data_IF_897303019433
#
_entry.id   IF_897303019433
#
_cell.length_a   1.000
_cell.length_b   1.000
_cell.length_c   1.000
_cell.angle_alpha   90.00
_cell.angle_beta   90.00
_cell.angle_gamma   90.00
#
_symmetry.space_group_name_H-M   'P 1'
#
loop_
_entity.id
_entity.type
_entity.pdbx_description
1 polymer ?
#
# COMPACT_ATOMS: atom_id res chain seq x y z
N UNK A 1 -8.40 4.11 -10.51
CA UNK A 1 -8.93 3.43 -11.92
C UNK A 1 -9.62 2.49 -11.66
N UNK A 2 -10.77 2.09 -12.55
CA UNK A 2 -11.65 0.95 -12.56
C UNK A 2 -10.73 -0.07 -13.10
N UNK A 3 -10.90 -1.12 -12.78
CA UNK A 3 -10.26 -2.33 -13.38
C UNK A 3 -10.84 -2.96 -14.66
N UNK A 4 -10.61 -4.16 -14.79
CA UNK A 4 -11.10 -4.82 -15.94
C UNK A 4 -12.70 -4.96 -16.44
N UNK A 5 -13.28 -4.67 -17.02
CA UNK A 5 -14.63 -4.55 -17.70
C UNK A 5 -15.04 -5.72 -18.14
N UNK A 6 -15.81 -6.61 -17.62
CA UNK A 6 -16.72 -8.07 -18.29
C UNK A 6 -17.68 -7.45 -18.98
N UNK A 7 -17.82 -7.69 -20.09
CA UNK A 7 -18.83 -7.31 -21.20
C UNK A 7 -19.76 -8.48 -21.75
N UNK A 8 -20.83 -8.67 -21.84
CA UNK A 8 -21.50 -9.79 -22.36
C UNK A 8 -21.77 -9.61 -23.91
N UNK A 9 -21.08 -10.02 -24.75
CA UNK A 9 -20.95 -9.66 -26.64
C UNK A 9 -22.08 -10.47 -27.21
N UNK A 10 -21.69 -11.44 -27.00
CA UNK A 10 -23.00 -12.78 -27.80
C UNK A 10 -23.49 -13.65 -27.07
N UNK A 11 -24.40 -14.27 -26.79
CA UNK A 11 -24.61 -15.49 -26.67
C UNK A 11 -24.71 -16.33 -28.61
N UNK A 12 -24.46 -17.46 -27.94
CA UNK A 12 -23.88 -18.52 -28.61
C UNK A 12 -24.02 -19.88 -28.63
N UNK A 13 -25.04 -20.91 -29.38
CA UNK A 13 -24.84 -22.31 -29.16
C UNK A 13 -23.51 -23.16 -29.43
N UNK A 14 -23.37 -24.31 -28.53
CA UNK A 14 -22.08 -24.81 -28.71
C UNK A 14 -21.87 -26.09 -28.46
N UNK A 15 -21.56 -27.24 -28.77
CA UNK A 15 -21.11 -28.34 -29.01
C UNK A 15 -19.90 -28.91 -28.11
N UNK A 16 -20.05 -29.07 -26.35
CA UNK A 16 -19.11 -29.68 -25.97
C UNK A 16 -19.53 -30.85 -25.28
N UNK A 17 -18.34 -32.19 -25.95
CA UNK A 17 -18.37 -33.30 -25.37
C UNK A 17 -19.46 -34.06 -26.19
N UNK A 18 -20.39 -33.72 -26.82
CA UNK A 18 -21.70 -34.47 -27.21
C UNK A 18 -23.21 -33.77 -26.56
N UNK A 19 -22.62 -32.28 -26.43
CA UNK A 19 -23.52 -31.87 -25.10
C UNK A 19 -23.92 -30.31 -26.00
N UNK A 20 -24.98 -30.00 -26.52
CA UNK A 20 -25.60 -28.79 -27.09
C UNK A 20 -25.66 -27.75 -26.31
N UNK A 21 -24.79 -26.57 -25.50
CA UNK A 21 -24.91 -25.32 -24.65
C UNK A 21 -25.29 -24.17 -25.17
N UNK A 22 -26.11 -23.77 -24.69
CA UNK A 22 -25.81 -22.08 -24.83
C UNK A 22 -25.27 -21.66 -24.04
N UNK A 23 -23.95 -20.76 -24.54
CA UNK A 23 -23.65 -19.71 -23.67
C UNK A 23 -23.55 -18.58 -23.84
N UNK A 24 -23.06 -17.71 -22.43
CA UNK A 24 -22.86 -16.05 -23.30
C UNK A 24 -21.23 -16.13 -23.52
N UNK A 25 -20.85 -15.86 -24.31
CA UNK A 25 -19.33 -14.83 -24.47
C UNK A 25 -19.46 -13.49 -23.77
N UNK A 26 -17.90 -13.34 -23.23
CA UNK A 26 -18.00 -12.24 -22.48
C UNK A 26 -16.40 -11.71 -23.19
N UNK A 27 -16.50 -10.81 -23.11
CA UNK A 27 -15.36 -9.49 -23.38
C UNK A 27 -14.69 -9.36 -21.89
N UNK A 28 -13.67 -9.57 -21.73
CA UNK A 28 -13.01 -8.92 -20.35
C UNK A 28 -12.94 -10.21 -19.33
N UNK A 29 -13.01 -11.73 -19.37
CA UNK A 29 -12.71 -12.80 -19.36
C UNK A 29 -12.14 -13.93 -19.53
N UNK A 30 -11.50 -14.82 -18.93
CA UNK A 30 -11.80 -14.59 -17.74
C UNK A 30 -10.51 -14.06 -16.93
N UNK A 31 -10.91 -13.57 -15.61
CA UNK A 31 -10.34 -12.02 -14.89
C UNK A 31 -10.69 -12.58 -13.37
N UNK A 32 -9.87 -12.04 -12.79
CA UNK A 32 -9.76 -12.00 -10.99
C UNK A 32 -9.15 -10.85 -10.46
N UNK A 33 -9.10 -10.16 -11.45
CA UNK A 33 -8.37 -8.98 -10.58
C UNK A 33 -9.81 -8.24 -9.21
N UNK A 34 -8.96 -7.89 -8.30
CA UNK A 34 -9.92 -7.67 -7.01
C UNK A 34 -10.90 -6.47 -7.56
N UNK A 35 -10.65 -5.71 -8.42
CA UNK A 35 -11.45 -4.30 -8.66
C UNK A 35 -12.19 -4.55 -10.56
N UNK A 36 -12.46 -5.54 -10.63
CA UNK A 36 -12.82 -5.94 -11.52
C UNK A 36 -14.64 -5.50 -11.76
N UNK A 37 -15.12 -4.92 -13.12
CA UNK A 37 -16.31 -4.96 -13.21
C UNK A 37 -17.03 -5.70 -13.53
N UNK A 38 -18.09 -6.15 -13.10
CA UNK A 38 -19.09 -7.32 -13.59
C UNK A 38 -20.20 -6.85 -14.59
N UNK A 39 -20.84 -7.87 -15.40
CA UNK A 39 -21.29 -7.82 -16.11
C UNK A 39 -23.44 -7.20 -15.44
N UNK A 40 -22.94 -6.79 -13.97
CA UNK A 40 -24.31 -6.42 -13.14
C UNK A 40 -24.08 -5.32 -12.62
N UNK A 41 -22.97 -4.31 -13.08
CA UNK A 41 -22.27 -3.44 -12.80
C UNK A 41 -21.32 -3.24 -11.42
N UNK A 42 -21.91 -4.15 -10.47
CA UNK A 42 -20.82 -4.27 -9.10
C UNK A 42 -19.11 -4.29 -9.59
N UNK A 43 -18.83 -3.83 -8.44
CA UNK A 43 -16.96 -3.83 -8.36
C UNK A 43 -16.89 -5.06 -7.69
N UNK A 44 -15.71 -5.55 -8.53
CA UNK A 44 -14.78 -6.26 -7.30
C UNK A 44 -14.95 -7.76 -7.80
N UNK A 45 -13.50 -8.24 -7.17
CA UNK A 45 -13.78 -9.80 -7.42
C UNK A 45 -13.66 -10.76 -5.90
N UNK A 46 -14.73 -11.24 -5.48
CA UNK A 46 -14.54 -12.20 -4.36
C UNK A 46 -13.74 -13.36 -4.28
N UNK A 47 -13.30 -13.72 -5.49
CA UNK A 47 -12.47 -15.05 -5.37
C UNK A 47 -10.88 -14.53 -5.48
N UNK A 48 -10.60 -12.86 -5.59
CA UNK A 48 -9.62 -12.70 -5.32
C UNK A 48 -8.39 -13.38 -4.26
N UNK A 49 -8.32 -13.73 -3.06
CA UNK A 49 -7.94 -13.98 -1.74
C UNK A 49 -8.28 -15.29 -1.77
N UNK A 50 -9.78 -16.01 -2.07
CA UNK A 50 -10.07 -17.09 -1.41
C UNK A 50 -10.29 -17.83 -2.72
N UNK A 51 -9.59 -18.23 -3.72
CA UNK A 51 -10.38 -19.23 -4.97
C UNK A 51 -11.60 -19.96 -5.00
N UNK A 52 -12.55 -19.92 -5.66
CA UNK A 52 -13.21 -20.77 -6.05
C UNK A 52 -12.95 -22.00 -7.00
N UNK A 53 -13.05 -22.97 -6.66
CA UNK A 53 -14.16 -23.69 -5.99
C UNK A 53 -14.62 -24.06 -4.34
N UNK A 54 -13.25 -23.78 -3.44
CA UNK A 54 -13.00 -24.00 -2.11
C UNK A 54 -13.41 -23.43 -1.06
N UNK A 55 -12.60 -21.79 -1.33
CA UNK A 55 -13.25 -20.62 -0.64
C UNK A 55 -12.44 -20.57 0.74
N UNK A 56 -11.24 -21.03 0.63
CA UNK A 56 -10.59 -21.48 2.11
C UNK A 56 -10.07 -20.14 2.77
N UNK A 57 -10.66 -20.00 3.88
CA UNK A 57 -10.01 -19.32 4.61
C UNK A 57 -8.70 -19.02 4.92
N UNK A 58 -7.92 -20.24 5.26
CA UNK A 58 -6.41 -20.66 4.99
C UNK A 58 -5.89 -19.90 4.00
N UNK A 59 -6.40 -20.30 2.64
CA UNK A 59 -5.75 -20.22 1.37
C UNK A 59 -5.92 -17.69 1.70
N UNK A 60 -7.47 -17.37 1.99
CA UNK A 60 -6.95 -16.08 2.10
C UNK A 60 -5.80 -15.67 2.98
N UNK A 61 -5.69 -16.25 4.15
CA UNK A 61 -4.64 -16.03 5.09
C UNK A 61 -3.04 -16.53 4.89
N UNK A 62 -2.70 -17.43 3.64
CA UNK A 62 -1.07 -17.42 3.47
C UNK A 62 -1.01 -15.85 2.55
N UNK A 63 0.10 -16.17 3.21
CA UNK A 63 0.83 -15.11 1.98
C UNK A 63 0.75 -15.25 0.42
N UNK A 64 1.02 -16.44 -0.05
CA UNK A 64 0.99 -16.35 -1.25
C UNK A 64 -0.44 -16.13 -2.21
N UNK A 65 -1.57 -16.06 -1.67
CA UNK A 65 -2.34 -15.46 -2.17
C UNK A 65 -2.72 -14.10 -2.73
N UNK A 66 -2.18 -13.02 -1.46
CA UNK A 66 -1.11 -12.06 -2.22
C UNK A 66 -0.33 -11.51 -3.08
N UNK A 67 0.37 -12.47 -2.70
CA UNK A 67 1.58 -12.81 -3.83
C UNK A 67 1.11 -13.11 -4.96
N UNK A 68 -0.39 -13.39 -5.46
CA UNK A 68 -0.41 -12.92 -6.55
C UNK A 68 -0.24 -11.77 -7.65
N UNK A 69 -0.34 -10.53 -6.77
CA UNK A 69 -0.51 -9.66 -7.05
C UNK A 69 0.62 -8.38 -6.58
N UNK A 70 0.90 -9.20 -5.75
CA UNK A 70 1.66 -7.65 -4.49
C UNK A 70 3.26 -8.53 -4.62
N UNK A 71 3.73 -8.28 -6.13
CA UNK A 71 5.19 -8.91 -6.19
C UNK A 71 5.76 -8.09 -7.55
N UNK A 72 7.19 -8.41 -6.96
CA UNK A 72 7.95 -7.54 -8.34
C UNK A 72 8.02 -6.17 -8.02
N UNK A 73 8.81 -5.51 -9.43
CA UNK A 73 9.49 -4.27 -9.35
C UNK A 73 8.30 -3.02 -8.78
N UNK A 74 7.35 -2.77 -8.76
CA UNK A 74 6.27 -1.78 -8.69
C UNK A 74 5.93 -1.54 -7.09
N UNK A 75 6.30 -2.80 -6.66
CA UNK A 75 5.37 -3.73 -5.10
C UNK A 75 5.93 -4.62 -4.80
N UNK A 76 7.14 -4.39 -4.21
CA UNK A 76 7.62 -6.12 -4.61
C UNK A 76 7.28 -6.56 -2.55
N UNK A 77 5.73 -6.42 -2.20
CA UNK A 77 5.42 -6.85 -0.94
C UNK A 77 5.65 -8.38 -0.63
N UNK A 78 5.76 -9.35 -1.02
CA UNK A 78 5.19 -10.83 -0.67
C UNK A 78 7.33 -10.68 -1.01
N UNK A 79 8.42 -10.63 -1.83
CA UNK A 79 9.90 -10.82 -1.52
C UNK A 79 9.88 -10.19 -0.20
N UNK A 80 9.50 -8.72 0.20
CA UNK A 80 9.72 -8.24 1.72
C UNK A 80 9.22 -9.28 2.87
N UNK A 81 8.11 -9.85 2.24
CA UNK A 81 8.05 -10.74 3.94
C UNK A 81 8.26 -11.89 3.83
N UNK A 82 8.83 -12.70 2.54
CA UNK A 82 9.42 -13.72 2.57
C UNK A 82 10.78 -14.09 3.21
N UNK A 83 11.60 -12.63 3.04
CA UNK A 83 13.23 -12.19 3.30
C UNK A 83 13.02 -11.86 4.98
N UNK A 84 11.84 -11.45 5.25
CA UNK A 84 11.60 -10.84 6.87
C UNK A 84 12.05 -12.44 7.65
N UNK A 85 11.62 -11.59 9.06
CA UNK A 85 11.88 -12.74 10.07
C UNK A 85 10.88 -13.21 10.18
N UNK A 86 9.05 -12.67 9.92
CA UNK A 86 7.74 -12.80 9.86
C UNK A 86 8.09 -13.98 8.82
N UNK A 87 7.79 -13.86 7.45
CA UNK A 87 7.70 -15.16 6.36
C UNK A 87 8.50 -15.74 6.74
N UNK A 88 10.08 -16.40 7.32
CA UNK A 88 10.97 -17.01 8.14
C UNK A 88 9.86 -18.26 8.69
N UNK A 89 9.71 -17.43 9.86
CA UNK A 89 8.71 -18.16 10.96
C UNK A 89 7.42 -18.29 10.32
N UNK A 90 6.93 -18.33 9.39
CA UNK A 90 5.49 -18.57 8.85
C UNK A 90 5.73 -19.66 8.04
N UNK A 91 7.06 -19.79 7.11
CA UNK A 91 7.26 -20.61 6.50
C UNK A 91 8.08 -21.70 7.16
N UNK A 92 8.56 -21.45 8.07
CA UNK A 92 9.30 -22.68 8.97
C UNK A 92 7.85 -23.45 9.67
N UNK A 93 6.77 -22.68 10.50
CA UNK A 93 6.39 -23.43 10.99
C UNK A 93 4.80 -23.38 10.98
N UNK A 94 4.36 -22.84 9.55
CA UNK A 94 2.79 -22.61 9.27
C UNK A 94 2.05 -23.40 9.14
N UNK A 95 2.12 -24.69 8.82
CA UNK A 95 2.11 -25.77 8.84
C UNK A 95 1.26 -26.73 10.21
N UNK A 96 1.98 -25.94 11.15
CA UNK A 96 1.57 -26.19 12.79
C UNK A 96 0.12 -25.35 12.97
N UNK A 97 0.17 -24.33 12.38
CA UNK A 97 -0.95 -23.51 12.76
C UNK A 97 -2.10 -24.06 12.51
N UNK A 98 -3.24 -22.78 13.60
CA UNK A 98 -4.71 -23.25 13.00
C UNK A 98 -5.11 -22.06 12.37
N UNK A 99 -5.26 -22.37 11.09
CA UNK A 99 -5.42 -21.26 9.69
C UNK A 99 -7.33 -21.18 9.83
N UNK A 100 -7.93 -22.04 10.61
CA UNK A 100 -9.46 -21.48 10.40
C UNK A 100 -10.16 -20.87 11.48
N UNK A 101 -9.34 -20.62 12.72
CA UNK A 101 -10.47 -19.96 13.79
C UNK A 101 -10.82 -18.85 13.75
N UNK A 102 -11.90 -18.43 13.92
CA UNK A 102 -11.97 -17.18 14.06
C UNK A 102 -12.68 -16.81 15.85
N UNK A 103 -12.43 -15.79 16.25
CA UNK A 103 -11.22 -14.48 15.40
C UNK A 103 -9.65 -15.48 15.73
N UNK A 104 -9.28 -14.58 14.94
CA UNK A 104 -7.74 -15.66 14.72
C UNK A 104 -6.98 -15.12 16.53
N UNK A 105 -6.45 -16.24 16.90
CA UNK A 105 -5.69 -15.86 18.12
C UNK A 105 -3.72 -15.61 17.99
N UNK A 106 -3.15 -15.00 18.34
CA UNK A 106 -2.31 -14.12 18.50
C UNK A 106 -1.76 -15.31 19.86
N UNK A 107 -0.29 -16.22 19.08
CA UNK A 107 0.25 -16.77 20.53
C UNK A 107 -0.11 -19.02 21.10
N UNK A 108 -1.54 -18.66 20.53
CA UNK A 108 -1.93 -19.83 20.31
C UNK A 108 -2.33 -20.37 18.68
N UNK A 109 -3.09 -19.84 18.01
CA UNK A 109 -3.45 -19.94 16.71
C UNK A 109 -1.87 -20.02 15.58
N UNK A 110 -2.03 -18.83 15.71
CA UNK A 110 -0.49 -18.65 15.03
C UNK A 110 0.90 -18.18 15.93
N UNK A 111 1.93 -18.06 15.46
CA UNK A 111 3.03 -17.07 16.17
C UNK A 111 4.26 -16.30 15.43
N UNK A 112 3.60 -16.12 14.04
CA UNK A 112 4.22 -15.04 13.47
C UNK A 112 2.65 -14.53 12.30
N UNK A 113 3.42 -12.97 11.84
CA UNK A 113 2.32 -12.94 11.19
C UNK A 113 2.23 -13.09 9.67
N UNK A 114 0.72 -13.19 9.19
CA UNK A 114 0.46 -12.76 7.73
C UNK A 114 0.61 -11.43 6.87
N UNK A 115 0.47 -11.47 5.92
CA UNK A 115 -0.33 -10.14 5.15
C UNK A 115 -1.79 -10.00 5.72
N UNK A 116 -2.84 -11.11 5.67
CA UNK A 116 -3.29 -11.44 6.58
C UNK A 116 -4.06 -11.09 8.20
N UNK A 117 -2.65 -11.52 8.33
CA UNK A 117 -2.60 -10.71 9.97
C UNK A 117 -2.73 -9.46 10.73
N UNK A 118 -1.68 -8.37 9.64
CA UNK A 118 -1.43 -7.45 9.49
C UNK A 118 -2.79 -6.53 9.28
N UNK A 119 -3.00 -6.85 7.46
CA UNK A 119 -4.23 -5.99 6.94
C UNK A 119 -5.58 -6.27 6.66
N UNK A 120 -5.95 -7.64 7.09
CA UNK A 120 -7.63 -8.05 6.94
C UNK A 120 -8.28 -9.21 8.19
N UNK A 121 -7.33 -9.75 8.68
CA UNK A 121 -7.95 -10.88 9.89
C UNK A 121 -8.33 -9.84 11.03
N UNK A 122 -9.71 -10.32 11.94
CA UNK A 122 -10.36 -9.92 13.32
C UNK A 122 -9.01 -10.98 13.89
N UNK A 123 -7.86 -10.42 14.55
CA UNK A 123 -7.18 -10.67 16.03
C UNK A 123 -7.39 -10.90 17.57
N UNK A 124 -6.89 -11.32 17.96
CA UNK A 124 -7.23 -11.71 19.32
C UNK A 124 -6.58 -12.24 19.73
N UNK A 125 -6.64 -11.94 21.42
CA UNK A 125 -5.49 -12.46 22.38
C UNK A 125 -6.05 -14.03 22.61
N UNK A 126 -4.88 -14.68 23.07
CA UNK A 126 -5.27 -16.06 23.60
C UNK A 126 -6.77 -16.70 24.23
N UNK A 127 -7.30 -15.48 25.56
CA UNK A 127 -8.21 -15.52 25.95
C UNK A 127 -9.52 -15.37 25.15
N UNK A 128 -9.38 -14.89 24.19
CA UNK A 128 -10.35 -14.55 23.17
C UNK A 128 -10.74 -13.28 22.93
N UNK A 129 -10.47 -11.89 23.97
CA UNK A 129 -10.92 -10.66 23.56
C UNK A 129 -10.08 -10.12 22.32
N UNK A 130 -10.41 -9.58 21.17
CA UNK A 130 -10.94 -8.49 20.42
C UNK A 130 -9.97 -7.76 20.04
N UNK A 131 -8.60 -7.48 19.87
CA UNK A 131 -8.03 -6.50 19.18
C UNK A 131 -8.01 -5.37 17.95
N UNK A 132 -8.03 -6.54 17.50
CA UNK A 132 -8.03 -5.45 16.23
C UNK A 132 -9.44 -6.45 15.38
N UNK A 133 -10.57 -5.82 14.89
CA UNK A 133 -11.75 -6.23 14.00
C UNK A 133 -11.02 -6.45 12.41
N UNK A 134 -11.71 -7.30 11.86
CA UNK A 134 -11.26 -7.67 10.57
C UNK A 134 -12.03 -6.74 9.48
N UNK A 135 -11.64 -6.20 8.36
CA UNK A 135 -12.16 -5.44 6.86
C UNK A 135 -11.88 -6.20 6.06
N UNK A 136 -12.27 -5.82 4.82
CA UNK A 136 -12.21 -5.60 3.71
C UNK A 136 -12.24 -5.14 3.00
N UNK A 137 -12.06 -3.82 3.49
CA UNK A 137 -11.94 -2.83 3.27
C UNK A 137 -10.05 -2.40 3.88
N UNK A 138 -9.41 -2.24 3.01
CA UNK A 138 -7.43 -2.52 3.60
C UNK A 138 -7.43 -1.37 3.72
N UNK A 139 -7.83 0.00 3.00
CA UNK A 139 -7.22 1.34 3.64
C UNK A 139 -7.41 1.86 5.01
N UNK A 140 -8.43 1.51 5.65
CA UNK A 140 -8.76 1.44 7.05
C UNK A 140 -7.60 0.81 7.92
N UNK A 141 -6.54 0.88 7.13
CA UNK A 141 -5.23 -0.31 8.03
C UNK A 141 -3.93 0.94 7.67
N UNK A 142 -3.92 1.40 6.22
CA UNK A 142 -3.09 2.23 5.92
C UNK A 142 -2.67 3.79 6.39
N UNK A 143 -1.55 3.82 6.24
CA UNK A 143 -1.05 5.28 6.55
C UNK A 143 -0.84 6.37 5.38
N UNK A 144 0.05 5.07 5.02
CA UNK A 144 0.99 5.61 3.51
C UNK A 144 0.22 4.86 1.86
N UNK A 145 0.54 5.57 1.12
CA UNK A 145 0.53 4.74 -0.58
C UNK A 145 1.57 5.27 -1.06
N UNK A 146 2.56 3.96 -0.57
CA UNK A 146 3.89 3.75 -1.69
C UNK A 146 3.61 3.64 -3.05
N UNK A 147 2.54 3.54 -3.84
CA UNK A 147 2.28 2.61 -5.06
C UNK A 147 3.02 3.75 -6.08
N UNK A 148 3.21 5.01 -5.72
CA UNK A 148 3.18 6.10 -6.66
C UNK A 148 4.61 6.60 -6.43
N UNK A 149 5.26 7.58 -7.70
CA UNK A 149 6.76 8.13 -7.55
C UNK A 149 7.59 8.85 -6.51
N UNK A 150 6.22 9.41 -5.60
CA UNK A 150 6.32 9.83 -4.44
C UNK A 150 5.18 9.32 -3.68
N UNK A 151 5.57 9.17 -2.33
CA UNK A 151 4.70 8.53 -1.09
C UNK A 151 3.51 9.70 -0.84
N UNK A 152 2.40 9.25 -0.78
CA UNK A 152 1.39 10.41 -0.21
C UNK A 152 0.81 9.40 0.88
N UNK A 153 0.18 10.58 1.75
CA UNK A 153 -0.74 10.09 3.17
C UNK A 153 -1.71 9.27 2.10
N UNK A 154 -1.99 8.15 2.77
CA UNK A 154 -3.64 7.12 2.74
C UNK A 154 -4.60 8.35 2.43
N UNK A 155 -5.16 8.74 1.45
CA UNK A 155 -6.63 9.70 1.81
C UNK A 155 -7.76 9.20 2.77
N UNK A 156 -8.34 10.20 3.53
CA UNK A 156 -9.53 9.93 4.29
C UNK A 156 -10.87 10.27 3.69
N UNK A 157 -10.58 11.06 1.69
CA UNK A 157 -11.40 11.62 1.21
C UNK A 157 -11.50 10.31 -0.21
N UNK A 158 -13.06 10.28 -0.66
CA UNK A 158 -13.52 9.80 -1.71
C UNK A 158 -11.85 9.86 -2.87
N UNK A 159 -10.88 8.89 -3.01
CA UNK A 159 -9.97 9.24 -4.00
C UNK A 159 -9.62 9.75 -5.27
N UNK A 160 -11.04 10.30 -5.94
CA UNK A 160 -10.73 11.54 -6.93
C UNK A 160 -10.62 13.06 -6.81
N UNK A 161 -11.11 13.18 -5.65
CA UNK A 161 -10.75 14.40 -4.38
C UNK A 161 -9.64 15.15 -4.43
N UNK A 162 -8.75 13.95 -3.66
CA UNK A 162 -7.17 13.96 -3.21
C UNK A 162 -6.61 13.72 -4.21
N UNK A 163 -6.74 13.01 -5.61
CA UNK A 163 -6.34 12.93 -7.04
C UNK A 163 -6.05 14.30 -7.76
N UNK A 164 -7.24 14.70 -7.94
CA UNK A 164 -7.64 15.83 -8.60
C UNK A 164 -6.63 16.91 -7.39
N UNK A 165 -6.53 16.97 -6.29
CA UNK A 165 -5.97 18.23 -5.46
C UNK A 165 -4.32 17.98 -5.42
N UNK A 166 -4.16 16.84 -5.56
CA UNK A 166 -2.56 16.04 -5.60
C UNK A 166 -2.42 16.42 -6.91
N UNK A 167 -2.64 15.95 -7.77
CA UNK A 167 -2.39 16.67 -9.11
C UNK A 167 -2.35 18.13 -9.35
N UNK A 168 -3.43 18.63 -8.94
CA UNK A 168 -3.65 19.92 -9.41
C UNK A 168 -2.83 21.10 -8.42
N UNK A 169 -2.50 20.07 -7.30
CA UNK A 169 -1.29 21.08 -6.37
C UNK A 169 0.07 20.65 -6.45
N UNK A 170 0.15 20.24 -7.52
CA UNK A 170 1.20 19.12 -8.01
C UNK A 170 2.86 19.33 -7.18
N UNK A 171 2.68 18.18 -6.30
CA UNK A 171 4.63 17.66 -6.10
C UNK A 171 5.29 17.00 -7.63
N UNK A 172 4.16 16.58 -7.99
CA UNK A 172 4.47 15.94 -9.60
C UNK A 172 4.23 17.15 -10.71
N UNK A 173 4.51 18.26 -10.12
CA UNK A 173 5.10 19.57 -11.19
C UNK A 173 6.03 20.42 -9.93
N UNK A 174 7.08 19.39 -8.84
CA UNK A 174 8.08 20.30 -8.43
C UNK A 174 8.59 20.84 -9.63
N UNK A 175 8.78 22.44 -9.25
CA UNK A 175 9.38 22.99 -10.32
C UNK A 175 10.78 22.93 -10.37
N UNK A 176 11.67 23.75 -11.08
CA UNK A 176 12.94 23.65 -10.95
C UNK A 176 13.27 24.35 -10.24
N UNK A 177 12.49 25.68 -9.57
CA UNK A 177 12.15 26.62 -8.91
C UNK A 177 12.67 25.82 -7.01
N UNK A 178 11.98 24.89 -6.92
CA UNK A 178 12.20 24.53 -5.91
C UNK A 178 13.27 23.41 -5.63
N UNK A 179 14.08 23.33 -6.59
CA UNK A 179 15.39 22.73 -6.76
C UNK A 179 15.94 24.07 -5.82
N UNK A 180 15.93 25.18 -6.47
CA UNK A 180 16.85 26.81 -6.03
C UNK A 180 15.94 26.90 -4.92
N UNK A 181 15.23 26.48 -4.21
CA UNK A 181 14.19 27.03 -3.19
C UNK A 181 15.19 27.58 -1.74
N UNK A 182 16.44 26.23 -1.68
CA UNK A 182 17.66 26.29 -0.52
C UNK A 182 18.23 27.89 -0.77
N UNK A 183 18.38 28.32 -1.92
CA UNK A 183 18.97 29.73 -2.26
C UNK A 183 18.10 31.36 -1.60
N UNK A 184 16.99 30.89 -1.88
CA UNK A 184 15.88 31.57 -1.77
C UNK A 184 15.21 32.15 -0.54
N UNK A 185 15.74 32.78 0.08
CA UNK A 185 15.35 33.63 1.69
C UNK A 185 14.18 33.70 2.14
N UNK A 186 13.31 34.09 0.62
CA UNK A 186 11.82 33.89 0.91
C UNK A 186 11.00 33.20 0.53
N UNK A 187 11.39 31.92 0.52
CA UNK A 187 10.43 30.87 0.21
C UNK A 187 9.57 30.28 1.09
N UNK A 188 8.10 30.39 0.90
CA UNK A 188 7.14 30.14 2.34
C UNK A 188 7.37 28.85 3.02
N UNK A 189 7.54 29.23 4.29
CA UNK A 189 8.11 27.98 5.60
C UNK A 189 6.92 26.77 5.20
N UNK A 190 6.04 26.69 3.62
CA UNK A 190 5.27 25.34 3.45
C UNK A 190 6.20 24.42 2.07
N UNK A 191 7.51 25.86 2.06
CA UNK A 191 7.93 24.59 0.95
C UNK A 191 9.34 23.67 1.75
N UNK A 192 9.36 24.02 2.52
CA UNK A 192 9.96 23.22 3.37
C UNK A 192 9.76 22.11 4.49
N UNK A 193 8.52 21.59 4.12
CA UNK A 193 7.62 20.68 4.53
C UNK A 193 6.22 20.51 3.91
N UNK A 194 6.10 19.35 2.91
CA UNK A 194 4.68 19.22 2.14
C UNK A 194 4.13 18.82 3.25
N UNK A 195 3.27 19.93 3.16
CA UNK A 195 2.25 19.63 4.60
C UNK A 195 0.95 19.17 3.72
N UNK A 196 0.31 17.58 3.82
CA UNK A 196 -0.51 17.05 3.17
C UNK A 196 -1.57 17.00 5.03
N UNK A 197 -2.76 16.65 4.36
CA UNK A 197 -3.77 16.83 5.43
C UNK A 197 -3.63 15.57 6.00
N UNK A 198 -3.41 15.32 7.35
CA UNK A 198 -3.12 14.32 8.24
C UNK A 198 -1.83 13.94 8.78
N UNK A 199 -0.87 14.73 8.55
CA UNK A 199 0.40 14.39 9.45
C UNK A 199 1.58 15.78 9.41
N UNK A 200 2.57 16.09 10.22
CA UNK A 200 3.03 17.09 10.33
C UNK A 200 4.36 16.60 10.28
N UNK A 201 6.01 17.21 9.97
CA UNK A 201 6.94 16.68 9.83
C UNK A 201 7.22 17.63 11.11
N UNK A 202 7.79 17.10 12.31
CA UNK A 202 8.41 18.16 13.52
C UNK A 202 10.10 17.92 13.31
N UNK A 203 10.72 19.07 13.59
CA UNK A 203 12.09 19.14 13.85
C UNK A 203 12.62 18.34 14.78
N UNK A 204 13.80 18.11 14.77
CA UNK A 204 14.29 17.65 16.16
C UNK A 204 14.84 18.82 17.11
N UNK A 205 15.56 18.15 18.50
CA UNK A 205 16.10 19.09 19.31
C UNK A 205 16.95 20.21 19.05
N UNK A 206 17.02 21.29 19.64
CA UNK A 206 17.60 22.71 19.24
C UNK A 206 19.05 22.50 19.04
N UNK A 207 19.97 23.15 18.63
CA UNK A 207 21.48 22.89 19.10
C UNK A 207 21.79 23.31 20.54
N UNK A 208 22.57 22.39 20.80
CA UNK A 208 22.80 22.76 22.34
C UNK A 208 22.08 21.66 23.19
N UNK A 209 21.17 21.03 23.31
CA UNK A 209 20.96 20.24 23.87
C UNK A 209 20.94 18.93 23.75
N UNK A 210 21.24 18.13 25.07
CA UNK A 210 21.81 16.67 24.86
C UNK A 210 21.18 15.36 24.47
N UNK A 211 21.01 15.70 22.99
CA UNK A 211 20.07 14.15 22.52
C UNK A 211 21.02 13.77 20.86
N UNK A 212 20.88 12.47 21.12
CA UNK A 212 20.97 11.41 19.56
C UNK A 212 20.97 12.47 18.54
N UNK A 213 21.16 11.72 17.17
CA UNK A 213 21.05 12.67 16.07
C UNK A 213 19.54 13.00 15.54
N UNK A 214 19.43 14.23 14.96
CA UNK A 214 17.88 14.83 14.45
C UNK A 214 17.43 13.98 13.83
N UNK A 215 16.59 12.71 14.00
CA UNK A 215 15.18 12.37 13.34
C UNK A 215 14.04 13.16 13.05
N UNK A 216 13.93 13.09 12.02
CA UNK A 216 12.28 13.65 11.30
C UNK A 216 11.33 12.89 12.39
N UNK A 217 10.43 13.46 13.27
CA UNK A 217 9.23 12.51 13.50
C UNK A 217 7.94 13.17 12.60
N UNK A 218 6.85 12.07 12.27
CA UNK A 218 6.07 12.64 12.02
C UNK A 218 4.56 12.15 13.04
N UNK A 219 3.85 13.08 12.94
CA UNK A 219 2.98 13.02 14.20
C UNK A 219 1.52 13.06 13.08
N UNK A 220 0.84 11.86 13.25
CA UNK A 220 -0.42 11.63 12.20
C UNK A 220 -2.05 13.09 13.24
N UNK A 221 -2.99 12.94 12.57
CA UNK A 221 -3.82 13.34 12.91
C UNK A 221 -5.24 12.91 12.10
N UNK A 222 -6.54 12.89 12.97
CA UNK A 222 -7.41 12.16 12.46
C UNK A 222 -8.15 11.06 12.38
N UNK A 223 -8.06 10.30 11.09
CA UNK A 223 -8.08 9.00 10.42
C UNK A 223 -6.78 8.09 10.72
N UNK A 224 -5.85 8.54 9.88
CA UNK A 224 -4.53 8.64 9.92
C UNK A 224 -3.94 8.09 11.60
N UNK A 225 -4.16 8.64 12.02
CA UNK A 225 -3.89 8.63 13.75
C UNK A 225 -4.18 7.24 14.43
N UNK A 226 -5.59 7.02 14.06
CA UNK A 226 -6.55 5.84 14.37
C UNK A 226 -5.41 4.49 13.43
N UNK A 227 -5.42 4.66 12.72
CA UNK A 227 -5.32 3.79 11.40
C UNK A 227 -3.85 3.46 12.17
N UNK A 228 -2.84 4.02 12.25
CA UNK A 228 -1.65 3.72 13.05
C UNK A 228 -1.81 3.26 14.49
N UNK A 229 -2.79 3.73 15.36
CA UNK A 229 -2.80 2.48 16.38
C UNK A 229 -3.20 1.77 16.36
N UNK A 230 -4.65 1.66 15.24
CA UNK A 230 -4.71 -0.16 15.55
C UNK A 230 -3.56 -0.86 14.72
N UNK A 231 -3.07 -0.44 13.78
CA UNK A 231 -1.81 -1.58 13.00
C UNK A 231 -0.66 -1.49 13.96
N UNK A 232 -0.25 -0.60 15.27
CA UNK A 232 0.59 -1.17 16.52
C UNK A 232 -0.03 -1.78 17.67
N UNK A 233 -1.25 -1.87 17.56
CA UNK A 233 -2.11 -3.34 18.40
C UNK A 233 -2.18 -4.49 17.96
N UNK A 234 -1.83 -4.93 16.96
CA UNK A 234 -1.11 -5.67 16.06
C UNK A 234 0.10 -6.12 16.44
N UNK A 235 0.78 -4.93 16.36
CA UNK A 235 2.49 -5.71 16.72
C UNK A 235 2.82 -6.02 18.09
N UNK A 236 1.89 -5.05 19.01
CA UNK A 236 1.62 -4.91 20.58
C UNK A 236 1.06 -6.37 21.05
N UNK A 237 0.93 -7.18 20.13
CA UNK A 237 0.36 -8.49 20.75
C UNK A 237 1.61 -9.54 20.94
N UNK A 238 2.98 -9.11 20.06
CA UNK A 238 4.13 -10.06 20.06
C UNK A 238 5.33 -8.86 20.62
N UNK A 239 5.33 -8.16 20.11
CA UNK A 239 6.71 -6.74 20.57
C UNK A 239 6.21 -5.75 21.76
N UNK A 240 7.17 -5.13 22.51
CA UNK A 240 6.81 -4.32 23.48
C UNK A 240 6.41 -2.94 22.92
N UNK A 241 6.16 -2.08 23.22
CA UNK A 241 5.44 -0.85 22.56
C UNK A 241 6.64 -0.29 22.10
N UNK A 242 7.56 0.50 22.53
CA UNK A 242 8.80 0.91 22.68
C UNK A 242 8.85 0.26 21.29
N UNK A 243 9.57 -1.08 20.82
CA UNK A 243 9.87 -1.72 19.60
C UNK A 243 8.96 -0.94 18.50
N UNK A 244 7.54 -0.91 18.59
CA UNK A 244 6.86 -1.35 18.29
C UNK A 244 6.90 0.27 17.55
N UNK A 245 6.92 1.41 18.38
CA UNK A 245 6.84 2.96 18.07
C UNK A 245 8.30 2.82 16.98
N UNK A 246 9.32 2.24 17.44
CA UNK A 246 10.77 2.24 17.08
C UNK A 246 10.75 1.91 15.77
N UNK A 247 9.97 0.70 15.70
CA UNK A 247 9.89 0.55 13.88
C UNK A 247 9.23 1.03 12.53
N UNK A 248 8.19 2.05 13.56
CA UNK A 248 7.13 2.61 12.60
C UNK A 248 7.84 4.04 12.89
N UNK A 249 8.79 4.75 13.34
CA UNK A 249 9.38 5.85 13.43
C UNK A 249 10.56 5.79 12.21
N UNK A 250 11.01 4.78 12.14
CA UNK A 250 12.23 4.17 11.15
C UNK A 250 11.63 4.18 10.05
N UNK A 251 10.13 3.47 9.44
CA UNK A 251 9.52 2.86 8.63
C UNK A 251 8.96 4.64 8.03
N UNK A 252 8.79 5.54 8.48
CA UNK A 252 8.19 6.35 8.21
C UNK A 252 9.84 7.70 7.92
N UNK A 253 10.64 7.19 8.61
CA UNK A 253 11.60 8.18 8.05
C UNK A 253 12.08 7.40 6.74
N UNK A 254 12.61 6.51 6.55
CA UNK A 254 12.82 6.21 5.22
C UNK A 254 11.79 5.88 3.97
N UNK A 255 10.71 6.42 4.13
CA UNK A 255 9.55 6.97 3.56
C UNK A 255 9.85 8.40 3.07
N UNK A 256 10.16 9.09 3.94
CA UNK A 256 10.38 10.74 3.93
C UNK A 256 11.99 10.77 3.40
N UNK A 257 13.33 10.02 3.78
CA UNK A 257 14.44 9.75 2.53
C UNK A 257 14.18 9.76 1.33
N UNK A 258 13.29 8.57 0.94
CA UNK A 258 13.15 8.01 -0.78
C UNK A 258 12.47 9.14 -1.42
N UNK A 259 11.29 10.19 -0.72
CA UNK A 259 10.57 11.23 -1.63
C UNK A 259 11.74 12.48 -1.51
N UNK A 260 12.76 12.50 -0.94
CA UNK A 260 13.82 13.56 -1.09
C UNK A 260 14.80 13.17 -2.23
N UNK A 261 14.89 12.00 -1.90
CA UNK A 261 15.82 11.66 -3.24
C UNK A 261 14.97 11.66 -4.89
N UNK A 262 13.53 10.98 -4.63
CA UNK A 262 12.78 11.04 -5.62
C UNK A 262 12.63 12.59 -5.75
N UNK A 263 12.12 13.15 -5.20
CA UNK A 263 12.47 14.77 -5.52
C UNK A 263 13.47 15.51 -6.07
N UNK A 264 14.86 15.05 -6.08
CA UNK A 264 16.20 15.41 -6.63
C UNK A 264 16.18 14.52 -8.00
N UNK A 265 16.16 13.28 -8.21
CA UNK A 265 16.03 12.78 -9.67
C UNK A 265 14.89 13.26 -10.60
N UNK A 266 13.80 13.89 -9.68
CA UNK A 266 12.55 14.33 -10.68
C UNK A 266 13.24 15.74 -11.25
N UNK A 267 13.86 16.27 -10.31
CA UNK A 267 14.50 17.82 -10.44
C UNK A 267 15.20 17.47 -11.83
N UNK A 268 15.95 16.72 -11.69
CA UNK A 268 17.13 16.18 -12.68
C UNK A 268 16.66 16.05 -14.51
N UNK A 269 14.98 15.53 -14.01
CA UNK A 269 14.41 14.86 -15.43
C UNK A 269 13.93 16.44 -15.90
N UNK A 270 13.49 17.20 -15.09
CA UNK A 270 13.12 18.52 -15.28
C UNK A 270 14.04 19.23 -16.14
N UNK A 271 15.03 19.32 -15.63
CA UNK A 271 16.20 19.85 -16.15
C UNK A 271 16.98 19.06 -17.30
N UNK A 272 16.54 18.35 -17.70
CA UNK A 272 16.83 17.77 -19.29
C UNK A 272 15.76 17.62 -20.00
N UNK A 273 14.53 17.92 -19.68
CA UNK A 273 13.14 19.00 -20.28
C UNK A 273 13.78 19.96 -21.11
N UNK A 274 13.82 20.61 -19.79
CA UNK A 274 14.36 22.12 -20.48
C UNK A 274 15.64 22.74 -21.41
N UNK A 275 16.45 21.59 -20.70
CA UNK A 275 17.76 21.51 -21.93
C UNK A 275 17.52 20.79 -23.35
N UNK A 276 16.49 20.42 -23.75
CA UNK A 276 16.19 19.67 -24.84
C UNK A 276 17.30 18.01 -25.10
N UNK A 277 17.45 17.53 -23.88
CA UNK A 277 18.13 16.80 -23.61
C UNK A 277 17.01 15.30 -23.83
N UNK A 278 16.12 15.68 -23.45
CA UNK A 278 14.86 14.46 -23.43
C UNK A 278 13.41 15.59 -24.13
N UNK A 279 12.85 14.41 -24.76
CA UNK A 279 11.77 15.70 -24.97
C UNK A 279 10.66 15.26 -24.28
N UNK A 280 9.41 15.83 -23.33
CA UNK A 280 8.41 15.48 -22.91
C UNK A 280 7.12 15.57 -22.81
N UNK A 281 6.97 15.61 -24.91
CA UNK A 281 5.83 15.47 -25.84
C UNK A 281 5.51 13.84 -25.29
N UNK A 282 6.21 12.98 -25.33
CA UNK A 282 5.74 11.30 -24.75
C UNK A 282 6.59 10.83 -23.69
N UNK A 283 5.82 11.52 -22.55
CA UNK A 283 6.84 10.96 -21.15
C UNK A 283 7.17 9.19 -21.20
N UNK A 284 8.36 8.89 -20.14
CA UNK A 284 8.02 7.85 -20.20
C UNK A 284 8.68 6.74 -21.75
N UNK A 285 9.02 7.09 -22.59
CA UNK A 285 9.90 6.38 -23.94
C UNK A 285 11.53 6.77 -23.78
N UNK A 286 11.99 7.80 -23.33
CA UNK A 286 13.25 7.82 -23.31
C UNK A 286 14.15 7.65 -22.08
N UNK A 287 15.33 7.47 -21.87
CA UNK A 287 16.15 6.53 -21.26
C UNK A 287 16.90 7.12 -20.02
N UNK A 288 16.52 8.71 -19.58
CA UNK A 288 16.48 9.72 -18.73
C UNK A 288 15.71 9.62 -17.78
N UNK A 289 13.87 8.92 -18.76
CA UNK A 289 12.65 9.58 -18.05
C UNK A 289 12.16 7.95 -17.29
N UNK A 290 12.96 6.74 -17.83
CA UNK A 290 12.87 5.35 -16.84
C UNK A 290 14.12 5.10 -15.99
N UNK A 291 14.51 5.83 -15.76
CA UNK A 291 15.95 5.67 -14.95
C UNK A 291 16.10 6.65 -13.90
#
# INVERSE_FOLDING_TARGET
MPGTIVVPYKKETVQLRGLTVNRVALWGWPNNGAARVDPDGSIGTCTACHDRHLFSLKQAREPWTCGRCHLGYGHPHIEIYEESAHGNIEHAYGEKWNWETLPWHAGSDFNAPTCATCHISTIATPDGRIVVKGTHDLENRLVWDEMHFFSIPKGIIPDKVQLALFYGWSQLAGKAEDIEAHKNPNAPPEYRYPVFMGFKIVEGPAPGETKFPRLLKIEYSGELAKHREEMKKVCKLCHSSQWADNFFRTADQNIIDYDIVAKFAYGLLQLSWKEGIADPTNKLDEFPEIM
#
